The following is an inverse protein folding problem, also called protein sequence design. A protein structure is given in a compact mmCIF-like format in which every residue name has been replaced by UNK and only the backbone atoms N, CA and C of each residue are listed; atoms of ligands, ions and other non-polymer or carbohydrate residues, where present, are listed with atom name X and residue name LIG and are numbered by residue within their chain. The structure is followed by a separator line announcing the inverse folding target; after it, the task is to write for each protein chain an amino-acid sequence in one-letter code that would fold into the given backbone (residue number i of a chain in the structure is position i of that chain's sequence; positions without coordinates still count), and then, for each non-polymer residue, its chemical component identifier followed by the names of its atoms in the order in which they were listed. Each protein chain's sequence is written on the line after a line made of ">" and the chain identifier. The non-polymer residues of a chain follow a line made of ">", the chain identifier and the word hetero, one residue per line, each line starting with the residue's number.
data_IF_714803821828
#
_entry.id   IF_714803821828
#
_cell.length_a   1.000
_cell.length_b   1.000
_cell.length_c   1.000
_cell.angle_alpha   90.00
_cell.angle_beta   90.00
_cell.angle_gamma   90.00
#
_symmetry.space_group_name_H-M   'P 1'
#
loop_
_entity.id
_entity.type
_entity.pdbx_description
1 polymer ?
#
# COMPACT_ATOMS: atom_id res chain seq x y z
N UNK A 1 58.27 23.83 -26.38
CA UNK A 1 57.84 23.94 -27.41
C UNK A 1 56.55 23.15 -28.10
N UNK A 2 55.43 23.53 -27.76
CA UNK A 2 54.76 24.33 -28.95
C UNK A 2 54.39 22.72 -30.16
N UNK A 3 54.04 22.68 -30.88
CA UNK A 3 52.44 23.13 -30.67
C UNK A 3 51.63 22.22 -31.28
N UNK A 4 49.90 22.29 -31.42
CA UNK A 4 48.65 21.90 -32.20
C UNK A 4 48.76 21.23 -33.07
N UNK A 5 48.12 20.68 -33.18
CA UNK A 5 47.09 20.43 -34.66
C UNK A 5 45.91 20.11 -34.11
N UNK A 6 44.68 20.73 -34.40
CA UNK A 6 43.16 20.85 -34.58
C UNK A 6 42.80 20.57 -35.74
N UNK A 7 41.87 19.38 -35.70
CA UNK A 7 40.91 19.41 -36.78
C UNK A 7 39.29 19.00 -35.83
N UNK A 8 38.52 20.57 -35.76
CA UNK A 8 37.21 20.42 -35.91
C UNK A 8 36.49 20.06 -37.08
N UNK A 9 35.35 19.57 -37.24
CA UNK A 9 34.63 19.57 -38.65
C UNK A 9 33.26 20.13 -37.98
N UNK A 10 32.54 21.27 -38.05
CA UNK A 10 30.95 21.93 -37.92
C UNK A 10 31.14 22.05 -39.48
N UNK A 11 29.63 21.92 -39.83
CA UNK A 11 28.61 22.32 -40.74
C UNK A 11 27.84 22.86 -40.31
N UNK A 12 27.88 24.41 -40.59
CA UNK A 12 26.71 25.19 -40.85
C UNK A 12 26.33 25.72 -42.35
N UNK A 13 25.30 25.85 -43.05
CA UNK A 13 23.89 26.70 -42.71
C UNK A 13 23.16 25.80 -44.30
N UNK A 14 21.92 25.83 -44.14
CA UNK A 14 21.54 26.95 -44.58
C UNK A 14 19.86 26.61 -44.36
N UNK A 15 18.92 28.38 -43.92
CA UNK A 15 18.19 28.50 -43.44
C UNK A 15 16.89 29.11 -44.52
N UNK A 16 15.56 28.96 -44.44
CA UNK A 16 14.19 29.58 -44.67
C UNK A 16 13.56 29.13 -45.98
N UNK A 17 12.20 28.99 -45.19
CA UNK A 17 11.53 27.70 -46.01
C UNK A 17 10.24 28.16 -45.70
N UNK A 18 9.02 29.44 -45.83
CA UNK A 18 7.61 29.20 -44.57
C UNK A 18 6.67 28.80 -45.33
N UNK A 19 5.40 28.46 -45.05
CA UNK A 19 3.91 27.70 -45.28
C UNK A 19 3.15 27.86 -46.16
N UNK A 20 2.64 26.87 -46.40
CA UNK A 20 1.80 27.43 -48.10
C UNK A 20 0.25 28.00 -47.69
N UNK A 21 0.58 29.56 -47.70
CA UNK A 21 -0.88 30.15 -47.70
C UNK A 21 -1.45 30.65 -49.31
N UNK A 22 -2.38 30.02 -49.07
CA UNK A 22 -3.18 30.55 -50.60
C UNK A 22 -3.75 31.84 -49.97
N UNK A 23 -3.83 33.06 -50.30
CA UNK A 23 -4.69 34.02 -50.29
C UNK A 23 -5.87 34.01 -52.13
N UNK A 24 -6.73 34.54 -52.28
CA UNK A 24 -7.43 35.89 -51.42
C UNK A 24 -8.81 36.02 -52.10
N UNK A 25 -9.19 37.39 -52.34
CA UNK A 25 -10.40 37.59 -51.43
C UNK A 25 -11.70 37.92 -51.76
N UNK A 26 -13.02 38.02 -50.83
CA UNK A 26 -14.03 39.41 -51.05
C UNK A 26 -14.63 39.72 -49.96
N UNK A 27 -15.38 40.86 -50.00
CA UNK A 27 -15.78 41.35 -48.15
C UNK A 27 -16.91 41.38 -48.20
N UNK A 28 -16.83 41.66 -46.40
CA UNK A 28 -18.35 41.08 -46.09
C UNK A 28 -19.03 42.76 -46.66
N UNK A 29 -20.77 42.75 -46.00
CA UNK A 29 -21.13 43.57 -44.84
C UNK A 29 -22.10 42.91 -44.32
N UNK A 30 -22.64 43.71 -42.75
CA UNK A 30 -23.58 43.54 -42.21
C UNK A 30 -25.28 42.47 -42.53
N UNK A 31 -26.06 42.17 -41.43
CA UNK A 31 -26.13 43.06 -40.57
C UNK A 31 -27.65 42.13 -39.20
N UNK A 32 -27.05 42.21 -38.32
CA UNK A 32 -28.46 42.64 -37.13
C UNK A 32 -29.55 41.18 -37.42
N UNK A 33 -30.01 40.42 -36.19
CA UNK A 33 -31.15 40.53 -34.99
C UNK A 33 -31.58 39.69 -34.57
N UNK A 34 -31.46 39.29 -33.38
CA UNK A 34 -33.10 38.97 -32.41
C UNK A 34 -33.60 37.45 -32.27
N UNK A 35 -33.53 37.04 -31.14
CA UNK A 35 -33.96 35.84 -30.67
C UNK A 35 -35.53 35.63 -30.58
N UNK A 36 -36.26 34.63 -30.23
CA UNK A 36 -36.64 33.41 -30.16
C UNK A 36 -37.78 33.06 -30.24
N UNK A 37 -38.54 31.97 -30.77
CA UNK A 37 -40.27 31.41 -30.02
C UNK A 37 -40.07 30.25 -30.59
N UNK A 38 -40.87 29.19 -29.73
CA UNK A 38 -41.64 27.94 -29.49
C UNK A 38 -42.31 27.68 -30.46
N UNK A 39 -42.38 26.39 -30.91
CA UNK A 39 -43.70 25.78 -31.33
C UNK A 39 -44.02 24.56 -31.59
N UNK A 40 -44.45 24.24 -30.40
CA UNK A 40 -44.91 22.37 -30.68
C UNK A 40 -45.94 21.77 -31.66
N UNK A 41 -45.77 20.34 -31.54
CA UNK A 41 -47.33 19.33 -32.73
C UNK A 41 -46.22 18.26 -33.05
N UNK A 42 -46.48 16.99 -32.01
CA UNK A 42 -46.94 16.16 -32.57
C UNK A 42 -47.59 15.36 -33.43
N UNK A 43 -47.17 13.82 -33.68
CA UNK A 43 -47.76 13.19 -33.88
C UNK A 43 -47.65 12.21 -35.74
N UNK A 44 -46.98 11.66 -35.84
CA UNK A 44 -47.46 10.26 -36.19
C UNK A 44 -46.63 9.17 -36.90
N UNK A 45 -46.52 8.23 -36.86
CA UNK A 45 -45.40 7.07 -37.01
C UNK A 45 -45.35 6.51 -38.43
N UNK A 46 -43.96 5.98 -39.01
CA UNK A 46 -44.02 5.31 -40.16
C UNK A 46 -43.01 3.88 -39.71
N UNK A 47 -43.31 3.02 -39.45
CA UNK A 47 -42.91 2.01 -39.43
C UNK A 47 -42.01 1.07 -40.44
N UNK A 48 -40.94 1.53 -40.18
CA UNK A 48 -39.55 0.38 -41.05
C UNK A 48 -39.24 0.13 -40.28
N UNK A 49 -38.80 -1.97 -40.18
CA UNK A 49 -37.71 -2.42 -38.95
C UNK A 49 -36.81 -2.11 -40.11
N UNK A 50 -35.65 -1.82 -39.21
CA UNK A 50 -33.90 -1.86 -39.40
C UNK A 50 -33.39 -2.04 -38.40
N UNK A 51 -32.79 -2.80 -38.65
CA UNK A 51 -31.86 -3.84 -37.09
C UNK A 51 -30.99 -3.23 -37.11
N UNK A 52 -31.21 -2.06 -36.10
CA UNK A 52 -29.99 -1.50 -35.77
C UNK A 52 -29.12 -2.24 -34.82
N UNK A 53 -27.95 -2.51 -34.57
CA UNK A 53 -27.45 -3.09 -33.31
C UNK A 53 -27.95 -2.36 -32.02
N UNK A 54 -28.13 -2.97 -31.59
CA UNK A 54 -29.19 -2.37 -29.73
C UNK A 54 -27.57 -2.57 -29.17
N UNK A 55 -27.05 -2.03 -29.15
CA UNK A 55 -25.75 -1.11 -28.37
C UNK A 55 -26.31 -0.16 -27.80
N UNK A 56 -27.87 -0.01 -27.00
CA UNK A 56 -28.20 1.04 -26.09
C UNK A 56 -27.18 1.16 -25.26
N UNK A 57 -26.43 2.36 -25.31
CA UNK A 57 -25.54 2.59 -24.10
C UNK A 57 -25.80 2.58 -22.78
N UNK A 58 -25.90 1.68 -21.94
CA UNK A 58 -26.62 1.08 -20.74
C UNK A 58 -26.92 2.93 -20.36
N UNK A 59 -27.84 3.20 -19.18
CA UNK A 59 -27.89 4.50 -18.44
C UNK A 59 -26.80 4.52 -17.74
N UNK A 60 -25.95 5.55 -17.53
CA UNK A 60 -25.03 6.08 -16.57
C UNK A 60 -25.12 5.34 -15.43
N UNK A 61 -24.78 4.29 -14.87
CA UNK A 61 -25.44 4.12 -13.35
C UNK A 61 -24.40 4.99 -12.92
N UNK A 62 -24.59 5.85 -11.52
CA UNK A 62 -24.28 6.82 -10.73
C UNK A 62 -24.14 6.10 -9.47
N UNK A 63 -24.88 5.12 -9.18
CA UNK A 63 -24.95 4.58 -8.08
C UNK A 63 -25.82 5.02 -6.94
N UNK A 64 -26.11 5.05 -6.18
CA UNK A 64 -26.68 5.98 -4.92
C UNK A 64 -25.84 6.67 -4.47
N UNK A 65 -26.44 7.63 -3.63
CA UNK A 65 -25.84 8.54 -3.43
C UNK A 65 -25.15 8.14 -1.72
N UNK A 66 -24.00 8.50 -1.73
CA UNK A 66 -23.00 8.17 0.07
C UNK A 66 -22.72 6.50 -0.35
N UNK A 67 -22.33 6.17 -1.19
CA UNK A 67 -21.52 5.01 -1.54
C UNK A 67 -20.27 4.93 -1.58
N UNK A 68 -19.13 4.31 -0.76
CA UNK A 68 -17.66 4.34 -0.70
C UNK A 68 -17.11 3.77 -1.64
N UNK A 69 -17.64 1.90 -2.11
CA UNK A 69 -16.81 1.48 -3.02
C UNK A 69 -18.01 0.61 -4.05
N UNK A 70 -17.84 -0.36 -5.08
CA UNK A 70 -18.31 -0.91 -5.52
C UNK A 70 -17.67 -2.62 -5.25
N UNK A 71 -18.16 -3.01 -5.27
CA UNK A 71 -17.90 -5.05 -5.60
C UNK A 71 -19.10 -5.41 -7.08
N UNK A 72 -18.38 -6.14 -7.85
CA UNK A 72 -18.94 -7.29 -8.67
C UNK A 72 -18.79 -8.47 -8.33
N UNK A 73 -20.31 -9.38 -8.38
CA UNK A 73 -20.69 -10.48 -7.83
C UNK A 73 -21.24 -11.35 -9.17
N UNK A 74 -20.61 -12.55 -9.01
CA UNK A 74 -20.89 -13.42 -10.12
C UNK A 74 -20.46 -12.64 -11.71
N UNK A 75 -19.17 -12.10 -11.69
CA UNK A 75 -18.37 -11.44 -12.47
C UNK A 75 -18.06 -12.65 -13.61
N UNK A 76 -18.29 -12.11 -15.07
CA UNK A 76 -18.76 -13.18 -16.16
C UNK A 76 -19.89 -14.25 -16.28
N UNK A 77 -20.88 -14.07 -15.76
CA UNK A 77 -22.17 -14.82 -15.88
C UNK A 77 -23.14 -14.34 -16.25
N UNK A 78 -24.12 -14.73 -16.34
CA UNK A 78 -25.47 -13.80 -16.64
C UNK A 78 -25.88 -13.59 -15.14
N UNK A 79 -25.49 -13.78 -14.30
CA UNK A 79 -26.57 -13.00 -13.05
C UNK A 79 -25.33 -12.08 -12.54
N UNK A 80 -24.36 -11.49 -12.85
CA UNK A 80 -23.31 -10.34 -12.81
C UNK A 80 -23.95 -8.87 -12.19
N UNK A 81 -23.80 -8.81 -11.06
CA UNK A 81 -24.05 -7.79 -10.10
C UNK A 81 -23.35 -6.75 -9.88
N UNK A 82 -23.14 -5.56 -9.74
CA UNK A 82 -22.64 -5.10 -8.88
C UNK A 82 -23.23 -4.38 -7.51
N UNK A 83 -22.39 -4.19 -6.81
CA UNK A 83 -23.43 -4.44 -5.91
C UNK A 83 -22.52 -2.52 -4.59
N UNK A 84 -23.47 -1.90 -4.44
CA UNK A 84 -22.71 -0.85 -4.17
C UNK A 84 -22.88 -0.31 -2.49
N UNK A 85 -21.30 -0.19 -1.98
CA UNK A 85 -21.02 -0.57 -0.49
C UNK A 85 -20.66 1.14 0.23
N UNK A 86 -21.49 0.81 0.70
CA UNK A 86 -21.15 2.17 2.02
C UNK A 86 -20.19 1.86 2.80
N UNK A 87 -20.65 2.61 4.31
CA UNK A 87 -19.67 2.41 5.27
C UNK A 87 -19.49 0.75 5.69
N UNK A 88 -17.93 0.72 6.09
CA UNK A 88 -17.42 -0.72 6.30
C UNK A 88 -17.12 -0.74 8.06
N UNK A 89 -17.32 -1.89 8.51
CA UNK A 89 -16.61 -2.47 10.00
C UNK A 89 -15.69 -3.37 9.64
N UNK A 90 -14.43 -3.49 10.62
CA UNK A 90 -13.64 -4.79 10.57
C UNK A 90 -14.03 -5.02 11.90
N UNK A 91 -14.83 -6.34 12.07
CA UNK A 91 -15.11 -7.34 12.83
C UNK A 91 -14.35 -8.56 13.43
N UNK A 92 -14.31 -9.11 14.59
CA UNK A 92 -13.93 -10.45 14.94
C UNK A 92 -12.67 -10.75 15.23
N UNK A 93 -11.69 -11.44 15.91
CA UNK A 93 -10.66 -11.37 16.38
C UNK A 93 -10.36 -13.20 15.86
N UNK A 94 -11.04 -13.77 15.60
CA UNK A 94 -10.40 -15.48 14.91
C UNK A 94 -11.35 -16.04 13.67
N UNK A 95 -12.23 -14.67 13.74
CA UNK A 95 -12.71 -15.16 11.90
C UNK A 95 -12.80 -13.97 11.47
N UNK A 96 -12.01 -12.66 11.58
CA UNK A 96 -12.02 -11.55 10.99
C UNK A 96 -12.93 -11.62 9.83
N UNK A 97 -13.28 -10.46 9.87
CA UNK A 97 -14.60 -10.10 8.75
C UNK A 97 -14.17 -8.68 8.28
N UNK A 98 -14.78 -8.31 6.79
CA UNK A 98 -15.12 -6.87 6.80
C UNK A 98 -16.82 -6.40 6.52
N UNK A 99 -18.21 -6.02 7.42
CA UNK A 99 -18.90 -6.00 7.29
C UNK A 99 -19.33 -4.39 6.24
N UNK A 100 -19.67 -4.64 5.07
CA UNK A 100 -20.21 -3.64 4.60
C UNK A 100 -21.78 -3.12 4.59
N UNK A 101 -21.83 -2.67 4.78
CA UNK A 101 -23.40 -1.71 4.72
C UNK A 101 -23.38 -1.39 3.38
N UNK A 102 -24.13 -2.26 2.85
CA UNK A 102 -24.73 -1.94 1.43
C UNK A 102 -25.91 -0.67 1.32
N UNK A 103 -25.67 0.04 -0.13
CA UNK A 103 -26.08 1.20 0.19
C UNK A 103 -27.73 0.88 -0.58
N UNK A 104 -28.12 0.01 -0.58
CA UNK A 104 -29.34 -0.50 -0.88
C UNK A 104 -29.67 -0.84 0.64
N UNK A 105 -31.25 -0.49 0.94
CA UNK A 105 -31.86 -0.52 2.39
C UNK A 105 -31.61 -2.17 3.07
N UNK A 106 -31.20 -2.81 3.73
CA UNK A 106 -30.87 -4.04 4.91
C UNK A 106 -30.22 -4.33 4.19
N UNK A 107 -29.52 -4.48 2.81
CA UNK A 107 -28.59 -5.68 2.42
C UNK A 107 -27.44 -5.31 3.32
N UNK A 108 -26.54 -6.24 2.99
CA UNK A 108 -25.15 -6.57 3.44
C UNK A 108 -24.18 -7.69 3.38
N UNK A 109 -23.25 -7.31 3.35
CA UNK A 109 -21.80 -8.22 2.20
C UNK A 109 -20.55 -8.33 3.43
N UNK A 110 -20.43 -9.58 3.82
CA UNK A 110 -19.46 -10.12 4.79
C UNK A 110 -18.48 -10.49 3.51
N UNK A 111 -16.92 -9.71 3.58
CA UNK A 111 -15.64 -9.89 3.57
C UNK A 111 -15.16 -10.74 4.47
N UNK A 112 -15.19 -12.43 4.40
CA UNK A 112 -13.90 -12.86 5.15
C UNK A 112 -12.41 -12.95 4.86
N UNK A 113 -11.71 -12.50 6.13
CA UNK A 113 -10.32 -12.30 5.87
C UNK A 113 -9.65 -13.49 5.66
N UNK A 114 -8.65 -14.07 5.13
CA UNK A 114 -8.01 -15.38 5.10
C UNK A 114 -7.03 -15.76 6.51
N UNK A 115 -7.00 -14.96 6.72
CA UNK A 115 -6.27 -14.89 8.42
C UNK A 115 -6.65 -13.87 9.39
N UNK A 116 -6.41 -13.92 10.85
CA UNK A 116 -6.76 -13.19 11.75
C UNK A 116 -6.02 -12.70 12.36
N UNK A 117 -4.41 -12.71 11.64
CA UNK A 117 -3.53 -12.00 11.99
C UNK A 117 -3.47 -10.85 11.09
N UNK A 118 -3.71 -9.58 11.11
CA UNK A 118 -3.54 -8.22 10.50
C UNK A 118 -2.52 -8.01 9.22
N UNK A 119 -1.52 -8.33 10.15
CA UNK A 119 0.17 -8.14 9.62
C UNK A 119 0.06 -8.40 8.55
N UNK A 120 -0.67 -10.14 8.40
CA UNK A 120 -0.64 -11.05 7.08
C UNK A 120 -1.65 -10.78 6.16
N UNK A 121 -2.46 -9.77 6.39
CA UNK A 121 -3.24 -9.37 5.10
C UNK A 121 -2.95 -8.29 4.26
N UNK A 122 -2.65 -8.27 2.64
CA UNK A 122 -1.97 -7.94 1.92
C UNK A 122 -2.81 -6.82 1.07
N UNK A 123 -3.48 -5.86 1.03
CA UNK A 123 -4.30 -5.42 -0.12
C UNK A 123 -3.21 -4.57 -1.19
N UNK A 124 -3.70 -5.27 -2.49
CA UNK A 124 -3.16 -4.97 -3.69
C UNK A 124 -3.73 -3.94 -4.45
N UNK A 125 -2.47 -3.07 -4.70
CA UNK A 125 -3.47 -1.87 -5.94
C UNK A 125 -2.22 -1.92 -7.10
N UNK A 126 -2.14 -1.49 -8.32
CA UNK A 126 -1.59 -1.67 -9.49
C UNK A 126 -0.76 -0.44 -9.88
N UNK A 127 0.51 -0.52 -10.37
CA UNK A 127 1.63 0.22 -10.58
C UNK A 127 0.90 1.05 -11.59
N UNK A 128 1.80 2.28 -11.69
CA UNK A 128 1.26 3.46 -12.98
C UNK A 128 1.69 2.93 -14.14
N UNK A 129 2.29 1.94 -14.61
CA UNK A 129 2.21 1.48 -15.98
C UNK A 129 1.39 0.85 -16.43
N UNK A 130 0.46 0.13 -15.72
CA UNK A 130 -0.53 -0.77 -15.68
C UNK A 130 -1.83 -0.03 -16.52
N UNK A 131 -1.62 1.67 -16.43
CA UNK A 131 -2.80 2.27 -17.06
C UNK A 131 -1.75 3.92 -17.33
N UNK A 132 -0.96 3.88 -18.49
CA UNK A 132 -0.02 5.00 -18.67
C UNK A 132 -0.50 6.34 -18.92
N UNK A 133 -1.85 6.00 -18.90
CA UNK A 133 -2.70 7.55 -19.75
C UNK A 133 -3.66 7.89 -18.22
N UNK A 134 -3.49 7.43 -17.24
CA UNK A 134 -4.46 7.21 -15.79
C UNK A 134 -3.24 8.23 -14.94
N UNK A 135 -4.09 9.19 -13.44
CA UNK A 135 -3.04 9.34 -12.25
C UNK A 135 -2.66 8.59 -12.07
N UNK A 136 -1.58 8.16 -11.21
CA UNK A 136 -1.25 7.05 -10.74
C UNK A 136 -2.14 7.18 -9.67
N UNK A 137 -2.38 7.87 -8.86
CA UNK A 137 -3.28 8.03 -8.12
C UNK A 137 -4.23 7.47 -7.83
N UNK A 138 -5.12 7.79 -9.19
CA UNK A 138 -6.49 7.00 -9.18
C UNK A 138 -6.54 5.50 -8.98
N UNK A 139 -4.88 5.09 -9.22
CA UNK A 139 -4.93 3.30 -9.26
C UNK A 139 -5.07 2.84 -7.29
N UNK A 140 -5.41 3.60 -6.85
CA UNK A 140 -5.35 3.14 -5.35
C UNK A 140 -6.74 3.61 -4.87
N UNK A 141 -7.82 3.72 -6.31
CA UNK A 141 -9.42 3.64 -6.06
C UNK A 141 -9.17 1.89 -5.90
N UNK A 142 -8.57 0.94 -6.50
CA UNK A 142 -8.37 -0.40 -7.10
C UNK A 142 -7.92 -1.19 -5.93
N UNK A 143 -8.43 -1.90 -5.59
CA UNK A 143 -7.80 -2.47 -4.33
C UNK A 143 -8.66 -3.80 -4.89
N UNK A 144 -7.65 -4.61 -4.81
CA UNK A 144 -7.43 -6.21 -5.08
C UNK A 144 -6.77 -7.48 -3.85
N UNK A 145 -7.09 -8.49 -3.65
CA UNK A 145 -6.37 -9.41 -3.12
C UNK A 145 -5.46 -10.18 -4.14
N UNK A 146 -4.59 -10.98 -3.88
CA UNK A 146 -3.85 -11.85 -4.60
C UNK A 146 -4.68 -13.37 -4.50
N UNK A 147 -5.27 -13.45 -3.42
CA UNK A 147 -5.73 -15.07 -3.11
C UNK A 147 -7.37 -14.64 -3.15
N UNK A 148 -8.42 -15.58 -3.38
CA UNK A 148 -9.54 -15.78 -3.36
C UNK A 148 -9.90 -15.31 -2.01
N UNK A 149 -10.87 -14.55 -1.52
CA UNK A 149 -11.49 -14.46 -0.23
C UNK A 149 -13.02 -15.00 -0.32
N UNK A 150 -13.65 -15.65 1.09
CA UNK A 150 -14.82 -16.18 1.01
C UNK A 150 -16.01 -14.44 1.56
N UNK A 151 -16.73 -14.66 0.53
CA UNK A 151 -17.86 -13.29 -0.09
C UNK A 151 -19.07 -14.16 0.26
N UNK A 152 -19.95 -13.40 1.34
CA UNK A 152 -21.55 -13.53 1.57
C UNK A 152 -22.34 -12.53 1.70
N UNK A 153 -23.02 -12.50 0.59
CA UNK A 153 -23.88 -11.29 0.38
C UNK A 153 -25.24 -11.70 0.15
N UNK A 154 -25.54 -10.96 1.54
CA UNK A 154 -27.47 -10.97 2.07
C UNK A 154 -28.21 -9.79 1.77
N UNK A 155 -29.46 -10.21 1.05
CA UNK A 155 -30.11 -9.17 0.46
C UNK A 155 -31.09 -8.43 1.64
N UNK A 156 -31.51 -7.09 1.48
CA UNK A 156 -32.36 -6.83 2.71
C UNK A 156 -33.45 -7.30 3.20
N UNK A 157 -34.00 -8.77 2.10
CA UNK A 157 -34.90 -9.50 2.89
C UNK A 157 -34.08 -10.93 3.95
N UNK A 158 -32.90 -10.38 4.11
CA UNK A 158 -32.39 -11.54 4.81
C UNK A 158 -31.61 -13.03 3.91
N UNK A 159 -32.53 -12.87 2.72
CA UNK A 159 -31.57 -13.99 2.02
C UNK A 159 -30.64 -14.23 1.63
N UNK A 160 -29.20 -15.07 2.03
CA UNK A 160 -28.14 -15.15 1.47
C UNK A 160 -28.19 -15.51 -0.19
N UNK A 161 -28.10 -14.72 -1.16
CA UNK A 161 -27.95 -15.16 -2.41
C UNK A 161 -26.23 -15.26 -3.03
N UNK A 162 -25.09 -14.95 -2.06
CA UNK A 162 -23.87 -15.58 -2.43
C UNK A 162 -23.22 -15.58 -1.19
N UNK A 163 -22.73 -17.14 -0.90
CA UNK A 163 -21.48 -17.31 -0.37
C UNK A 163 -20.47 -18.17 -0.47
N UNK A 164 -19.11 -17.60 -1.15
CA UNK A 164 -18.64 -18.34 -2.45
C UNK A 164 -17.21 -17.31 -2.12
N UNK A 165 -15.88 -18.47 -2.43
CA UNK A 165 -15.11 -18.28 -2.35
C UNK A 165 -14.57 -17.07 -4.01
N UNK A 166 -14.51 -15.96 -3.68
CA UNK A 166 -14.19 -14.80 -4.90
C UNK A 166 -13.16 -14.22 -4.76
N UNK A 167 -12.37 -14.00 -5.91
CA UNK A 167 -11.55 -12.80 -6.60
C UNK A 167 -11.81 -11.43 -5.93
N UNK A 168 -12.08 -11.22 -4.87
CA UNK A 168 -12.41 -9.58 -4.26
C UNK A 168 -11.51 -8.43 -4.79
N UNK A 169 -12.26 -7.57 -5.81
CA UNK A 169 -11.86 -6.64 -6.19
C UNK A 169 -12.72 -5.09 -5.90
N UNK A 170 -12.06 -4.37 -5.44
CA UNK A 170 -13.11 -2.87 -4.68
C UNK A 170 -12.74 -2.38 -5.99
N UNK A 171 -13.86 -1.30 -6.16
CA UNK A 171 -13.37 0.50 -7.05
C UNK A 171 -14.11 1.21 -6.08
N UNK A 172 -13.35 2.27 -5.38
CA UNK A 172 -13.67 2.85 -4.43
C UNK A 172 -13.63 4.26 -5.00
N UNK A 173 -14.61 5.27 -4.38
CA UNK A 173 -14.89 6.38 -4.77
C UNK A 173 -13.91 7.40 -4.61
N UNK A 174 -13.05 7.39 -3.39
CA UNK A 174 -12.44 8.21 -3.18
C UNK A 174 -10.99 7.42 -3.05
N UNK A 175 -9.93 8.23 -2.76
CA UNK A 175 -8.32 7.84 -2.64
C UNK A 175 -8.24 7.51 -1.25
N UNK A 176 -9.01 8.54 -0.36
CA UNK A 176 -8.74 8.65 1.04
C UNK A 176 -9.50 7.33 2.02
N UNK A 177 -10.78 6.97 1.30
CA UNK A 177 -11.46 6.26 1.75
C UNK A 177 -10.65 4.71 1.18
N UNK A 178 -9.90 4.77 0.28
CA UNK A 178 -9.47 3.34 -0.10
C UNK A 178 -8.01 3.06 1.10
N UNK A 179 -7.46 4.08 0.92
CA UNK A 179 -6.40 4.12 2.07
C UNK A 179 -7.18 3.76 3.63
N UNK A 180 -8.07 4.59 3.62
CA UNK A 180 -8.53 4.38 5.20
C UNK A 180 -8.92 2.07 5.19
N UNK A 181 -9.72 1.87 4.40
CA UNK A 181 -10.17 0.49 4.21
C UNK A 181 -8.93 -0.03 4.39
N UNK A 182 -7.85 -0.09 3.56
CA UNK A 182 -6.23 -0.44 3.40
C UNK A 182 -5.63 -1.06 4.87
N UNK A 183 -5.96 0.66 5.63
CA UNK A 183 -5.37 0.20 7.01
C UNK A 183 -6.31 -0.40 8.09
N UNK A 184 -7.59 0.01 7.78
CA UNK A 184 -8.43 -0.84 9.13
C UNK A 184 -8.18 -2.36 8.80
N UNK A 185 -8.66 -3.17 7.58
CA UNK A 185 -8.36 -4.82 7.22
C UNK A 185 -6.56 -4.87 7.89
N UNK A 186 -5.64 -3.80 7.88
CA UNK A 186 -4.20 -4.46 8.07
C UNK A 186 -3.71 -4.00 9.61
N UNK A 187 -4.88 -2.91 10.16
CA UNK A 187 -4.78 -2.56 11.76
C UNK A 187 -3.33 -1.53 11.68
N UNK A 188 -3.07 -1.06 10.42
CA UNK A 188 -1.83 -0.13 9.99
C UNK A 188 -2.72 1.01 9.55
N UNK A 189 -1.25 2.04 9.56
CA UNK A 189 -1.61 3.51 8.98
C UNK A 189 -0.93 3.50 7.40
N UNK A 190 -1.59 3.38 6.19
CA UNK A 190 -0.58 3.37 4.69
C UNK A 190 -0.36 5.01 5.00
N UNK A 191 0.97 5.03 5.44
CA UNK A 191 1.80 6.57 5.33
C UNK A 191 1.89 7.08 3.79
N UNK A 192 2.43 6.00 3.07
CA UNK A 192 2.69 6.23 1.34
C UNK A 192 3.18 5.26 0.77
N UNK A 193 2.77 5.29 -0.52
CA UNK A 193 3.28 4.45 -1.51
C UNK A 193 4.08 4.96 -2.72
N UNK A 194 4.69 4.03 -3.60
CA UNK A 194 5.63 4.30 -4.23
C UNK A 194 5.81 3.59 -5.35
N UNK A 195 5.29 3.66 -6.73
CA UNK A 195 5.68 3.11 -8.13
C UNK A 195 7.56 2.77 -8.23
N UNK A 196 7.87 1.75 -8.16
CA UNK A 196 8.98 0.91 -8.42
C UNK A 196 8.88 0.05 -9.31
N UNK A 197 10.00 0.05 -10.30
CA UNK A 197 10.77 -0.35 -11.64
C UNK A 197 11.11 -1.49 -11.00
N UNK A 198 11.78 -2.16 -9.80
CA UNK A 198 12.44 -3.20 -9.55
C UNK A 198 13.01 -3.00 -8.09
N UNK A 199 13.31 -3.99 -7.36
CA UNK A 199 13.24 -4.02 -5.99
C UNK A 199 14.05 -5.44 -5.68
N UNK A 200 15.08 -5.71 -5.36
CA UNK A 200 16.29 -6.01 -5.03
C UNK A 200 17.22 -6.46 -4.08
N UNK A 201 17.74 -7.61 -4.13
CA UNK A 201 18.80 -7.95 -2.98
C UNK A 201 19.89 -8.82 -3.33
N UNK A 202 21.19 -8.75 -2.16
CA UNK A 202 22.21 -9.86 -2.70
C UNK A 202 22.04 -11.02 -2.90
N UNK A 203 21.08 -11.57 -2.28
CA UNK A 203 20.23 -13.12 -2.26
C UNK A 203 19.31 -12.52 -4.03
N UNK A 204 18.93 -11.95 -4.23
CA UNK A 204 17.96 -11.81 -5.15
C UNK A 204 18.27 -10.62 -6.40
N UNK A 205 19.39 -10.77 -7.15
CA UNK A 205 20.44 -10.29 -7.73
C UNK A 205 19.30 -9.25 -8.42
N UNK A 206 19.72 -7.63 -9.09
CA UNK A 206 18.93 -6.90 -9.86
C UNK A 206 19.03 -7.26 -11.26
N UNK A 207 19.64 -8.13 -11.67
CA UNK A 207 19.88 -8.29 -13.32
C UNK A 207 20.22 -10.47 -13.51
N UNK A 208 19.72 -10.99 -14.27
CA UNK A 208 20.07 -12.25 -14.31
C UNK A 208 21.39 -12.14 -14.82
N UNK A 209 21.81 -13.37 -15.48
CA UNK A 209 23.44 -13.28 -16.18
C UNK A 209 23.26 -13.07 -17.70
N UNK A 210 22.02 -12.78 -18.17
CA UNK A 210 22.14 -11.79 -19.22
C UNK A 210 22.28 -10.52 -19.66
N UNK A 211 22.03 -10.11 -17.96
CA UNK A 211 21.71 -8.55 -18.08
C UNK A 211 20.40 -7.73 -18.17
N UNK A 212 19.56 -9.16 -18.23
CA UNK A 212 17.82 -8.62 -18.02
C UNK A 212 18.12 -8.07 -16.60
N UNK A 213 16.58 -7.43 -16.46
CA UNK A 213 16.11 -7.38 -14.79
C UNK A 213 15.37 -8.59 -14.56
N UNK A 214 15.29 -8.59 -13.27
CA UNK A 214 14.84 -9.90 -12.86
C UNK A 214 14.07 -9.38 -11.13
N UNK A 215 15.63 -9.19 -10.53
CA UNK A 215 15.40 -8.48 -9.17
C UNK A 215 14.21 -9.78 -8.36
N UNK A 216 13.92 -9.09 -6.97
CA UNK A 216 13.08 -9.96 -6.25
C UNK A 216 11.31 -9.56 -6.82
N UNK A 217 10.72 -8.13 -7.13
CA UNK A 217 9.92 -7.69 -7.06
C UNK A 217 9.88 -6.68 -8.32
N UNK A 218 9.21 -6.81 -9.91
CA UNK A 218 8.99 -5.93 -10.94
C UNK A 218 8.00 -4.92 -10.88
N UNK A 219 7.89 -3.83 -11.11
CA UNK A 219 6.83 -2.99 -11.94
C UNK A 219 6.07 -3.17 -10.59
N UNK A 220 5.98 -2.45 -9.72
CA UNK A 220 5.03 -2.76 -8.69
C UNK A 220 4.84 -1.34 -7.51
N UNK A 221 4.09 -1.60 -6.95
CA UNK A 221 3.61 -0.50 -5.81
C UNK A 221 3.77 -0.73 -4.31
N UNK A 222 5.06 -0.33 -4.09
CA UNK A 222 5.93 -0.76 -2.79
C UNK A 222 5.37 0.93 -1.64
N UNK A 223 4.71 0.17 -0.48
CA UNK A 223 3.65 0.92 0.11
C UNK A 223 4.08 0.78 1.68
N UNK A 224 4.64 2.20 2.15
CA UNK A 224 4.88 2.54 3.72
C UNK A 224 3.94 2.53 4.95
N UNK A 225 3.68 1.25 5.51
CA UNK A 225 2.57 1.57 6.56
C UNK A 225 3.73 1.98 8.10
N UNK A 226 2.99 2.08 8.93
CA UNK A 226 3.23 2.86 10.46
C UNK A 226 2.02 1.78 10.94
N UNK A 227 2.42 0.84 12.00
CA UNK A 227 1.78 -0.08 12.73
C UNK A 227 1.36 0.84 13.66
N UNK A 228 -0.59 0.64 14.13
CA UNK A 228 -0.98 1.51 15.03
C UNK A 228 -0.76 1.38 16.37
N UNK A 229 -0.17 0.11 16.90
CA UNK A 229 -0.08 -0.20 18.40
C UNK A 229 1.34 0.19 18.66
N UNK A 230 2.32 -0.78 17.79
CA UNK A 230 3.89 -0.28 18.25
C UNK A 230 4.75 0.90 17.50
N UNK A 231 3.78 1.45 16.77
CA UNK A 231 3.90 2.91 16.12
C UNK A 231 5.46 2.68 15.04
N UNK A 232 5.98 1.13 14.97
CA UNK A 232 6.90 1.20 13.93
C UNK A 232 6.17 1.30 12.68
N UNK A 233 7.13 1.45 11.56
CA UNK A 233 7.14 1.35 10.32
C UNK A 233 7.87 0.15 9.32
N UNK A 234 7.14 -0.39 8.49
CA UNK A 234 7.04 -1.17 7.65
C UNK A 234 6.99 -1.00 6.06
N UNK A 235 7.71 -1.72 5.36
CA UNK A 235 7.92 -1.72 3.77
C UNK A 235 7.14 -3.09 3.16
N UNK A 236 6.32 -2.86 2.91
CA UNK A 236 5.49 -4.14 2.36
C UNK A 236 6.44 -4.01 0.90
N UNK A 237 6.71 -5.29 0.11
CA UNK A 237 6.66 -5.47 -1.37
C UNK A 237 6.78 -6.69 -1.94
N UNK A 238 5.85 -6.87 -2.74
CA UNK A 238 5.56 -7.71 -3.54
C UNK A 238 6.64 -8.75 -4.73
N UNK A 239 6.84 -9.66 -3.93
CA UNK A 239 7.78 -10.69 -4.16
C UNK A 239 7.33 -11.52 -5.77
N UNK A 240 7.46 -10.93 -6.97
CA UNK A 240 6.85 -11.59 -8.03
C UNK A 240 7.48 -12.54 -8.73
N UNK A 241 8.79 -12.45 -8.48
CA UNK A 241 9.65 -13.27 -9.58
C UNK A 241 10.94 -14.35 -8.09
N UNK A 242 10.65 -14.02 -6.77
CA UNK A 242 10.84 -15.23 -5.33
C UNK A 242 9.97 -16.10 -5.45
N UNK A 243 10.54 -17.33 -5.29
CA UNK A 243 9.86 -18.10 -4.80
C UNK A 243 8.35 -18.58 -4.63
N UNK A 244 7.82 -18.19 -4.57
CA UNK A 244 6.03 -18.00 -4.44
C UNK A 244 5.42 -16.94 -4.60
N UNK A 245 5.33 -16.04 -5.27
CA UNK A 245 4.81 -14.61 -5.36
C UNK A 245 3.82 -14.05 -4.52
N UNK A 246 4.63 -13.95 -3.28
CA UNK A 246 4.14 -13.25 -1.57
C UNK A 246 4.71 -12.33 -1.76
N UNK A 247 4.42 -11.66 -0.66
CA UNK A 247 4.39 -10.20 -0.09
C UNK A 247 5.46 -10.89 0.84
N UNK A 248 6.46 -9.74 1.02
CA UNK A 248 7.26 -9.65 2.34
C UNK A 248 7.23 -7.98 2.91
N UNK A 249 7.08 -8.24 4.23
CA UNK A 249 7.14 -6.90 4.42
C UNK A 249 8.34 -6.96 5.73
N UNK A 250 9.05 -5.86 5.63
CA UNK A 250 10.79 -5.62 5.95
C UNK A 250 10.09 -4.21 7.31
N UNK A 251 10.59 -4.53 8.52
CA UNK A 251 10.65 -3.35 9.94
C UNK A 251 11.64 -2.32 8.89
N UNK A 252 11.39 -1.46 9.04
CA UNK A 252 12.47 0.41 8.85
C UNK A 252 13.73 -0.32 9.92
N UNK A 253 13.26 -0.24 11.12
CA UNK A 253 14.26 -0.37 12.77
C UNK A 253 15.98 -1.00 12.08
N UNK A 254 15.41 -2.50 11.29
CA UNK A 254 16.42 -3.40 10.75
C UNK A 254 17.42 -3.02 9.86
N UNK A 255 17.08 -1.69 9.26
CA UNK A 255 17.92 -1.23 8.05
C UNK A 255 18.81 0.42 8.41
N UNK A 256 19.80 0.61 8.30
CA UNK A 256 20.78 1.61 8.88
C UNK A 256 19.50 2.89 8.00
N UNK A 257 19.66 3.49 9.61
CA UNK A 257 18.66 5.17 8.81
C UNK A 257 19.53 6.40 7.88
N UNK A 258 20.44 6.16 7.64
CA UNK A 258 21.59 6.82 6.68
C UNK A 258 20.89 6.47 4.83
N UNK A 259 21.07 7.07 4.29
CA UNK A 259 20.81 6.63 3.00
C UNK A 259 22.32 6.97 2.54
N UNK A 260 23.55 5.99 2.44
CA UNK A 260 24.68 6.65 2.30
C UNK A 260 25.00 6.18 0.85
N UNK A 261 24.09 4.87 0.56
CA UNK A 261 24.48 4.34 -1.29
C UNK A 261 22.79 4.65 -2.12
N UNK A 262 22.90 6.18 -2.38
CA UNK A 262 21.59 6.26 -3.46
C UNK A 262 22.62 7.15 -4.60
N UNK A 263 21.65 6.47 -5.44
CA UNK A 263 22.19 7.14 -6.92
C UNK A 263 21.22 7.57 -7.53
N UNK A 264 21.07 9.29 -7.37
CA UNK A 264 20.25 10.28 -7.58
C UNK A 264 19.94 10.44 -8.71
N UNK A 265 20.54 9.68 -10.19
CA UNK A 265 20.59 9.85 -11.30
C UNK A 265 19.66 8.79 -12.13
N UNK A 266 19.81 7.50 -10.94
CA UNK A 266 18.73 6.74 -11.83
C UNK A 266 17.92 6.27 -10.59
N UNK A 267 17.39 7.10 -9.86
CA UNK A 267 16.67 7.30 -8.69
C UNK A 267 16.56 5.74 -7.94
N UNK A 268 17.68 5.43 -7.80
CA UNK A 268 17.83 4.21 -7.14
C UNK A 268 18.27 4.22 -5.40
N UNK A 269 17.85 3.90 -4.06
CA UNK A 269 18.40 3.86 -2.78
C UNK A 269 19.06 2.19 -2.78
N UNK A 270 19.51 1.94 -2.12
CA UNK A 270 20.18 0.89 -1.42
C UNK A 270 20.23 1.15 0.55
N UNK A 271 18.88 0.21 0.81
CA UNK A 271 19.23 0.41 2.04
C UNK A 271 19.93 -0.94 2.80
N UNK A 272 20.91 -0.59 3.75
CA UNK A 272 21.46 -1.59 4.33
C UNK A 272 21.54 -2.33 5.62
N UNK A 273 21.17 -3.78 5.80
CA UNK A 273 21.10 -3.90 6.71
C UNK A 273 21.86 -3.96 8.12
N UNK A 274 20.96 -3.37 9.30
CA UNK A 274 21.79 -3.53 9.89
C UNK A 274 22.38 -4.44 10.74
N UNK A 275 23.75 -4.77 10.66
CA UNK A 275 24.60 -6.08 11.23
C UNK A 275 24.35 -6.06 12.93
N UNK A 276 23.19 -7.19 13.23
CA UNK A 276 22.78 -7.58 14.26
C UNK A 276 23.60 -8.01 15.50
N UNK A 277 25.02 -7.41 15.43
CA UNK A 277 26.18 -8.27 16.07
C UNK A 277 25.92 -7.37 17.56
N UNK A 278 25.33 -6.90 17.89
CA UNK A 278 24.77 -6.28 19.24
C UNK A 278 23.72 -6.83 20.12
N UNK A 279 23.50 -8.43 19.94
CA UNK A 279 23.27 -9.21 20.96
C UNK A 279 24.83 -10.15 21.55
N UNK A 280 25.03 -9.15 23.07
CA UNK A 280 25.83 -9.74 23.55
C UNK A 280 26.46 -11.48 23.54
N UNK A 281 27.53 -11.59 23.03
CA UNK A 281 28.37 -12.87 23.54
C UNK A 281 29.42 -11.94 24.23
N UNK A 282 29.91 -12.44 25.39
CA UNK A 282 30.95 -12.14 26.55
C UNK A 282 32.00 -12.35 25.55
N UNK A 283 33.19 -10.96 26.33
CA UNK A 283 34.29 -10.83 25.70
C UNK A 283 34.88 -12.46 25.94
N UNK A 284 35.28 -12.76 24.51
CA UNK A 284 36.22 -14.05 24.43
C UNK A 284 37.18 -13.56 23.08
N UNK A 285 38.47 -13.02 23.22
CA UNK A 285 39.47 -12.62 21.66
C UNK A 285 39.38 -14.22 21.33
N UNK A 286 39.63 -13.99 19.81
CA UNK A 286 40.17 -14.48 19.47
C UNK A 286 40.50 -14.27 17.76
N UNK A 287 41.58 -13.62 17.83
CA UNK A 287 42.35 -13.18 16.38
C UNK A 287 42.74 -14.37 15.44
N UNK A 288 42.18 -14.19 14.27
CA UNK A 288 43.10 -15.27 13.25
C UNK A 288 42.06 -14.92 11.72
N UNK A 289 42.72 -14.02 11.04
CA UNK A 289 43.23 -14.39 9.55
C UNK A 289 43.01 -15.19 8.48
N UNK A 290 42.48 -14.89 7.47
CA UNK A 290 42.33 -14.38 6.33
C UNK A 290 41.91 -16.73 5.87
N UNK A 291 40.96 -16.08 4.98
CA UNK A 291 41.29 -17.50 4.04
C UNK A 291 40.23 -17.21 2.54
N UNK A 292 41.20 -16.69 1.61
CA UNK A 292 40.10 -16.32 0.14
C UNK A 292 39.86 -18.20 -0.58
N UNK A 293 39.00 -18.54 -1.28
CA UNK A 293 38.79 -19.88 -1.76
C UNK A 293 39.41 -20.77 -3.01
N UNK A 294 39.37 -22.18 -2.40
CA UNK A 294 39.67 -22.95 -3.36
C UNK A 294 38.49 -23.62 -3.71
N UNK A 295 38.36 -23.53 -4.70
CA UNK A 295 37.19 -24.05 -6.15
C UNK A 295 37.40 -25.81 -6.29
N UNK A 296 36.93 -26.56 -5.57
CA UNK A 296 37.05 -27.84 -6.25
C UNK A 296 35.44 -28.29 -5.95
N UNK A 297 35.07 -28.96 -7.29
CA UNK A 297 34.20 -30.04 -7.32
C UNK A 297 34.63 -31.32 -7.87
N UNK A 298 33.73 -32.34 -7.23
CA UNK A 298 33.92 -33.81 -7.91
C UNK A 298 32.71 -34.40 -6.80
N UNK A 299 31.97 -35.21 -8.11
CA UNK A 299 30.65 -36.31 -7.40
C UNK A 299 31.04 -37.14 -6.85
N UNK A 300 30.08 -37.61 -5.75
CA UNK A 300 29.34 -38.77 -5.51
C UNK A 300 28.19 -39.20 -5.13
N UNK A 301 27.46 -40.19 -5.78
CA UNK A 301 26.16 -40.57 -5.95
C UNK A 301 25.89 -41.56 -5.28
N UNK A 302 24.30 -41.95 -4.63
CA UNK A 302 23.31 -42.45 -4.31
C UNK A 302 23.72 -43.29 -2.80
N UNK A 303 22.58 -43.46 -2.02
CA UNK A 303 21.67 -43.88 -0.62
C UNK A 303 20.95 -44.14 0.11
N UNK A 304 19.73 -43.80 0.05
CA UNK A 304 19.18 -43.83 0.67
C UNK A 304 18.72 -43.99 2.67
N UNK A 305 17.26 -43.32 2.66
CA UNK A 305 17.10 -43.68 4.34
C UNK A 305 17.46 -42.24 5.16
N UNK A 306 16.28 -41.51 5.92
CA UNK A 306 15.27 -41.93 6.78
C UNK A 306 14.74 -40.37 7.40
N UNK A 307 13.52 -40.73 7.46
CA UNK A 307 12.77 -39.34 7.56
C UNK A 307 13.31 -38.54 9.41
N UNK A 308 12.52 -37.33 9.14
CA UNK A 308 12.78 -36.21 10.09
C UNK A 308 12.22 -35.25 9.89
N UNK A 309 11.09 -34.66 10.24
CA UNK A 309 10.00 -33.27 10.96
C UNK A 309 10.35 -32.37 9.51
N UNK A 310 9.16 -32.03 8.96
CA UNK A 310 8.22 -30.51 8.81
C UNK A 310 8.69 -30.10 9.69
N UNK A 311 10.00 -29.09 10.29
CA UNK A 311 9.62 -28.17 10.93
C UNK A 311 9.36 -26.56 10.89
N UNK A 312 8.31 -26.41 11.29
CA UNK A 312 7.32 -25.83 11.56
C UNK A 312 8.15 -24.17 11.34
N UNK A 313 7.88 -23.47 10.46
CA UNK A 313 8.60 -21.93 10.25
C UNK A 313 7.68 -21.46 11.61
N UNK A 314 8.60 -21.40 12.51
CA UNK A 314 9.07 -20.71 13.54
C UNK A 314 9.62 -19.15 12.84
N UNK A 315 8.98 -18.34 13.15
CA UNK A 315 9.24 -16.87 13.24
C UNK A 315 10.54 -16.38 13.87
N UNK A 316 11.69 -16.96 13.34
CA UNK A 316 13.05 -16.07 13.92
C UNK A 316 13.31 -14.51 13.62
N UNK A 317 12.35 -13.89 14.81
CA UNK A 317 12.92 -12.93 15.14
C UNK A 317 14.68 -12.78 15.30
N UNK A 318 15.14 -12.43 14.10
CA UNK A 318 16.77 -11.83 14.38
C UNK A 318 17.38 -12.40 12.78
N UNK A 319 17.33 -12.74 12.11
CA UNK A 319 17.89 -12.30 10.62
C UNK A 319 17.63 -12.01 9.29
N UNK A 320 17.15 -10.59 8.74
CA UNK A 320 17.19 -10.89 7.99
C UNK A 320 18.15 -11.74 6.56
N UNK A 321 17.75 -12.44 5.94
CA UNK A 321 18.87 -13.18 5.29
C UNK A 321 19.44 -12.48 3.46
N UNK A 322 20.11 -11.17 4.27
CA UNK A 322 20.01 -10.38 3.36
C UNK A 322 20.64 -9.21 3.90
N UNK A 323 21.79 -8.30 2.70
CA UNK A 323 22.61 -7.67 3.43
C UNK A 323 22.15 -6.68 2.78
N UNK A 324 21.23 -6.17 2.07
CA UNK A 324 20.71 -5.02 1.65
C UNK A 324 19.52 -5.52 1.07
N UNK A 325 18.41 -4.14 0.65
CA UNK A 325 17.60 -4.23 -0.11
C UNK A 325 17.70 -2.71 -1.01
N UNK A 326 17.83 -3.50 -2.20
CA UNK A 326 17.82 -1.98 -3.79
C UNK A 326 16.50 -1.69 -4.02
N UNK A 327 16.32 -0.26 -4.41
CA UNK A 327 15.11 -0.19 -4.75
C UNK A 327 15.52 1.13 -6.03
N UNK A 328 14.72 0.49 -7.29
CA UNK A 328 14.82 1.71 -8.32
C UNK A 328 13.25 1.79 -8.53
N UNK A 329 13.12 3.62 -8.38
CA UNK A 329 11.51 4.06 -8.30
C UNK A 329 11.55 4.70 -9.86
N UNK A 330 10.58 4.45 -10.43
CA UNK A 330 10.00 4.38 -11.81
C UNK A 330 9.93 5.97 -11.70
N UNK A 331 9.36 7.15 -11.00
CA UNK A 331 9.07 8.26 -11.01
C UNK A 331 10.34 8.68 -10.26
N UNK A 332 10.54 10.33 -10.15
CA UNK A 332 11.23 11.35 -9.60
C UNK A 332 10.78 11.75 -8.36
N UNK A 333 9.42 11.73 -8.49
CA UNK A 333 8.76 12.61 -7.19
C UNK A 333 8.97 11.42 -6.11
N UNK A 334 8.25 9.95 -6.41
CA UNK A 334 8.56 9.08 -5.51
C UNK A 334 9.78 8.31 -4.79
N UNK A 335 11.02 8.84 -5.42
CA UNK A 335 12.34 8.45 -5.04
C UNK A 335 12.85 9.81 -4.26
N UNK A 336 11.93 11.27 -3.70
CA UNK A 336 12.52 12.09 -3.08
C UNK A 336 11.18 11.85 -2.23
N UNK A 337 9.98 12.04 -2.53
CA UNK A 337 9.21 11.60 -1.31
C UNK A 337 9.53 10.42 -0.12
N UNK A 338 10.02 9.25 -0.72
CA UNK A 338 10.47 8.37 -0.14
C UNK A 338 12.01 8.18 0.92
N UNK A 339 12.96 9.42 0.39
CA UNK A 339 13.73 9.97 1.06
C UNK A 339 13.36 10.50 2.18
N UNK A 340 12.69 11.43 2.08
CA UNK A 340 11.93 12.80 2.54
C UNK A 340 11.66 11.52 3.90
N UNK A 341 10.46 10.45 3.82
CA UNK A 341 9.33 9.97 4.25
C UNK A 341 10.35 8.53 5.27
N UNK A 342 11.49 8.12 5.01
CA UNK A 342 12.60 7.49 4.96
C UNK A 342 13.37 8.16 6.54
N UNK A 343 13.57 9.32 6.10
CA UNK A 343 13.99 10.18 7.21
C UNK A 343 13.00 9.86 8.80
N UNK A 344 12.10 10.84 8.44
CA UNK A 344 10.93 10.68 9.58
C UNK A 344 10.48 9.07 10.25
N UNK A 345 9.96 8.11 9.14
CA UNK A 345 10.01 6.99 9.51
C UNK A 345 11.32 6.26 10.68
N UNK A 346 12.74 6.43 10.11
CA UNK A 346 13.55 6.12 11.09
C UNK A 346 13.54 7.08 12.59
N UNK A 347 13.78 8.14 12.29
CA UNK A 347 13.52 8.99 13.89
C UNK A 347 12.45 8.62 14.81
N UNK A 348 11.12 8.56 14.34
CA UNK A 348 10.22 7.71 15.08
C UNK A 348 10.49 6.59 15.50
N UNK A 349 10.82 5.53 14.83
CA UNK A 349 11.12 3.97 15.02
C UNK A 349 12.36 4.11 16.34
N UNK A 350 13.30 5.46 15.99
CA UNK A 350 14.47 5.82 17.19
C UNK A 350 14.20 5.97 18.24
N UNK A 351 13.39 6.44 18.49
CA UNK A 351 12.75 6.69 19.73
C UNK A 351 12.12 5.42 20.97
N UNK A 352 11.89 5.09 20.69
CA UNK A 352 10.90 3.54 21.24
C UNK A 352 12.46 2.77 21.12
N UNK A 353 13.51 3.00 20.96
CA UNK A 353 14.56 1.73 21.58
C UNK A 353 14.14 0.24 21.11
N UNK A 354 13.71 -0.16 19.67
CA UNK A 354 13.70 -0.89 19.06
C UNK A 354 13.44 -2.08 19.72
N UNK A 355 12.50 -2.07 20.70
CA UNK A 355 11.48 -2.90 21.29
C UNK A 355 10.54 -3.34 20.35
N UNK A 356 10.76 -4.35 19.62
CA UNK A 356 9.28 -4.64 18.80
C UNK A 356 8.36 -5.25 19.47
N UNK A 357 6.88 -4.51 19.31
CA UNK A 357 5.52 -5.09 19.88
C UNK A 357 4.98 -6.57 18.87
N UNK A 358 4.72 -7.64 19.72
CA UNK A 358 4.51 -8.89 18.92
C UNK A 358 3.60 -9.06 17.78
N UNK A 359 3.88 -9.33 16.66
CA UNK A 359 2.66 -9.34 15.81
C UNK A 359 1.75 -10.25 15.68
N UNK A 360 2.03 -11.20 16.97
CA UNK A 360 1.01 -11.93 17.57
C UNK A 360 0.62 -11.97 18.48
N UNK A 361 -0.25 -11.06 19.22
CA UNK A 361 -0.59 -10.72 20.02
C UNK A 361 -2.13 -11.10 20.34
N UNK A 362 -2.51 -11.82 21.35
CA UNK A 362 -4.05 -12.11 21.64
C UNK A 362 -4.94 -10.62 22.11
N UNK A 363 -5.43 -9.79 20.93
CA UNK A 363 -6.42 -8.64 21.96
C UNK A 363 -7.63 -9.23 22.33
N UNK A 364 -8.06 -9.19 24.00
CA UNK A 364 -9.24 -9.70 24.09
C UNK A 364 -10.06 -9.17 23.14
N UNK A 365 -11.31 -9.31 23.19
CA UNK A 365 -12.38 -8.51 22.21
C UNK A 365 -13.09 -7.68 23.07
N UNK A 366 -13.24 -6.43 22.50
CA UNK A 366 -13.69 -5.31 22.63
C UNK A 366 -14.89 -5.74 23.37
N UNK A 367 -15.43 -5.16 24.73
CA UNK A 367 -17.06 -5.68 25.12
C UNK A 367 -17.69 -5.30 24.36
N UNK A 368 -18.82 -6.08 23.98
CA UNK A 368 -19.52 -5.76 22.92
C UNK A 368 -21.09 -4.72 23.84
N UNK A 369 -20.63 -3.47 23.55
CA UNK A 369 -21.84 -2.26 24.42
C UNK A 369 -23.38 -2.37 23.14
N UNK A 370 -24.14 -3.25 23.63
CA UNK A 370 -25.58 -3.47 23.74
C UNK A 370 -25.84 -2.52 23.78
N UNK A 371 -26.64 -1.95 22.52
CA UNK A 371 -27.41 -0.71 22.35
C UNK A 371 -28.46 -0.92 23.69
N UNK A 372 -28.14 -0.29 24.90
CA UNK A 372 -29.09 -0.14 26.20
C UNK A 372 -28.41 -0.71 27.44
N UNK A 373 -26.68 -0.52 27.71
CA UNK A 373 -26.30 -0.87 28.43
C UNK A 373 -24.94 0.80 28.48
N UNK A 374 -26.00 1.15 29.47
CA UNK A 374 -25.46 2.09 29.87
C UNK A 374 -24.88 1.90 31.29
N UNK A 375 -23.68 1.71 31.70
CA UNK A 375 -22.33 1.61 32.27
C UNK A 375 -22.21 3.25 32.98
N UNK A 376 -23.38 3.29 33.79
CA UNK A 376 -23.46 4.56 34.97
C UNK A 376 -21.96 4.17 36.03
N UNK A 377 -21.10 4.61 35.14
CA UNK A 377 -19.97 5.04 36.39
C UNK A 377 -20.48 5.54 37.41
N UNK A 378 -20.54 5.11 38.51
CA UNK A 378 -20.60 5.18 39.95
C UNK A 378 -20.06 6.88 39.92
N UNK A 379 -20.61 8.01 39.81
CA UNK A 379 -19.97 9.17 39.88
C UNK A 379 -19.64 9.73 41.39
N UNK A 380 -18.14 9.81 41.57
CA UNK A 380 -17.45 10.04 43.12
C UNK A 380 -18.45 10.95 43.57
N UNK A 381 -18.80 10.24 45.05
CA UNK A 381 -19.23 11.67 45.94
C UNK A 381 -18.45 12.17 46.55
N UNK A 382 -18.85 13.55 45.96
CA UNK A 382 -18.42 14.66 46.66
C UNK A 382 -18.56 15.03 48.02
N UNK A 383 -19.07 14.00 48.64
CA UNK A 383 -18.93 14.47 50.26
C UNK A 383 -17.98 13.50 51.13
N UNK A 384 -16.91 14.06 50.65
CA UNK A 384 -15.67 13.41 51.70
C UNK A 384 -14.96 15.03 51.59
N UNK A 385 -15.32 15.68 52.70
CA UNK A 385 -14.35 16.87 52.78
C UNK A 385 -13.14 16.92 53.03
N UNK A 386 -12.36 17.89 52.61
CA UNK A 386 -10.96 18.06 52.54
C UNK A 386 -10.57 18.19 53.59
N UNK A 387 -9.76 17.38 54.38
CA UNK A 387 -8.71 17.47 55.31
C UNK A 387 -8.03 18.58 54.97
N UNK A 388 -7.96 19.21 55.41
CA UNK A 388 -6.19 20.40 56.26
C UNK A 388 -5.30 20.31 56.38
N UNK A 389 -4.19 19.69 54.92
CA UNK A 389 -2.58 19.29 55.19
C UNK A 389 -2.22 20.20 56.25
N UNK A 390 -1.91 19.90 57.64
CA UNK A 390 -0.98 20.51 59.05
C UNK A 390 0.48 20.89 57.66
N UNK A 391 0.46 22.35 57.96
CA UNK A 391 1.88 23.47 57.30
C UNK A 391 3.06 22.60 58.46
N UNK A 392 4.20 22.43 58.03
CA UNK A 392 5.34 22.42 59.29
C UNK A 392 6.23 23.48 59.31
N UNK A 393 6.30 22.98 60.82
CA UNK A 393 6.61 24.97 62.00
C UNK A 393 7.96 25.23 61.42
N UNK A 394 8.00 26.30 61.14
CA UNK A 394 9.13 27.08 60.64
C UNK A 394 10.50 26.87 61.87
N UNK A 395 11.34 26.69 61.72
CA UNK A 395 12.87 26.65 62.69
C UNK A 395 13.46 27.70 62.08
N UNK A 396 13.55 28.76 62.40
CA UNK A 396 14.46 29.84 62.43
C UNK A 396 15.11 30.17 64.20
N UNK A 397 16.64 30.44 63.44
CA UNK A 397 17.27 30.68 65.01
C UNK A 397 18.27 29.85 64.87
N UNK A 398 19.18 29.55 65.36
CA UNK A 398 20.63 30.39 65.01
C UNK A 398 21.53 29.88 65.41
N UNK A 399 23.07 29.77 64.73
CA UNK A 399 24.25 29.73 65.49
C UNK A 399 25.22 30.48 64.55
N UNK A 400 25.93 31.73 64.62
CA UNK A 400 26.70 32.49 64.06
C UNK A 400 28.04 31.69 64.44
N UNK A 401 29.25 32.65 64.24
CA UNK A 401 30.57 31.32 63.81
C UNK A 401 31.79 31.69 65.03
N UNK A 402 32.59 31.00 65.23
CA UNK A 402 34.06 30.86 65.68
C UNK A 402 34.60 30.32 65.14
#
# INVERSE_FOLDING_TARGET
>A
MAASSSSGSSFTSSSLGRPPTYGQPYASPIDSTWTPVSGASTISALTSEASAPHASLHPLDLGPPGYQATITLFENTPNERTVYLGPWEVVGSEQRRVLWQCSYQSELLEHFLPSDVPADIFPHTLHGRHRPYTDPCELELFISFREPHRVRYTTGEGVVIHDHLTEVKYDFTTVESSLRFQGDVRRKDLVDYYDVDVVWSDVHGRTDGFGNVRGMGLVQRLKLWRDRYSTYHSLTVFANRAGGRQYREYEIHNFEGELRNRDDRHRQVRLTVRDNRRCSAPDSASRSRFALPHRMRSRVRSGSQSGGSLSEATSSFGSLDMKYLGIQFSKREDYRKFIEGWVVAHSSDSEFHGIPFPPHHVELPSPQILPGEMWELPSPDITRGLQPVAEPPDSSESDSPT
#
